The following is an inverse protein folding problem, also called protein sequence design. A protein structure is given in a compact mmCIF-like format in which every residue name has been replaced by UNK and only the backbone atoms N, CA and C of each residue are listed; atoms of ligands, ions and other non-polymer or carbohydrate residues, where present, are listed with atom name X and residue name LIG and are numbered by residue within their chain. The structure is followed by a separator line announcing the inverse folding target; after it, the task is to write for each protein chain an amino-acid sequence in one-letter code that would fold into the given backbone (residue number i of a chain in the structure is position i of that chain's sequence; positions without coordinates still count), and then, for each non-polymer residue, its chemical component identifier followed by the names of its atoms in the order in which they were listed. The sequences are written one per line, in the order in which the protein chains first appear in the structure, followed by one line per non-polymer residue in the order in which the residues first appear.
data_IF_319348837532
#
_entry.id   IF_319348837532
#
_cell.length_a   1.000
_cell.length_b   1.000
_cell.length_c   1.000
_cell.angle_alpha   90.00
_cell.angle_beta   90.00
_cell.angle_gamma   90.00
#
_symmetry.space_group_name_H-M   'P 1'
#
loop_
_entity.id
_entity.type
_entity.pdbx_description
1 polymer ?
#
# COMPACT_ATOMS: atom_id res chain seq x y z
N UNK A 1 2.28 -12.77 7.67
CA UNK A 1 0.59 -12.78 7.02
C UNK A 1 0.96 -13.11 5.11
N UNK A 2 -0.50 -13.74 4.87
CA UNK A 2 -0.54 -14.60 3.90
C UNK A 2 -1.48 -14.61 2.97
N UNK A 3 -2.02 -13.90 1.75
CA UNK A 3 -2.85 -13.97 1.27
C UNK A 3 -2.66 -15.46 -0.31
N UNK A 4 -3.85 -16.25 -0.28
CA UNK A 4 -4.26 -16.93 -0.97
C UNK A 4 -4.86 -16.79 -2.21
N UNK A 5 -4.27 -16.96 -3.97
CA UNK A 5 -5.51 -16.65 -5.02
C UNK A 5 -6.63 -15.82 -4.75
N UNK A 6 -6.42 -14.51 -3.83
CA UNK A 6 -7.41 -14.10 -3.76
C UNK A 6 -8.51 -13.47 -4.56
N UNK A 7 -9.83 -13.37 -4.81
CA UNK A 7 -10.49 -12.80 -6.17
C UNK A 7 -11.54 -12.23 -4.84
N UNK A 8 -11.56 -11.01 -5.53
CA UNK A 8 -13.46 -10.02 -5.11
C UNK A 8 -14.38 -9.16 -6.13
N UNK A 9 -15.10 -9.71 -5.84
CA UNK A 9 -16.44 -9.11 -7.16
C UNK A 9 -17.51 -8.09 -6.05
N UNK A 10 -17.64 -6.77 -6.38
CA UNK A 10 -18.95 -6.06 -6.10
C UNK A 10 -19.96 -6.59 -7.27
N UNK A 11 -21.07 -6.72 -7.28
CA UNK A 11 -22.49 -6.27 -7.58
C UNK A 11 -21.67 -7.89 -9.24
N UNK A 12 -21.28 -8.83 -9.38
CA UNK A 12 -21.07 -9.06 -10.17
C UNK A 12 -19.65 -8.66 -11.16
N UNK A 13 -19.35 -7.76 -10.49
CA UNK A 13 -17.98 -6.56 -11.34
C UNK A 13 -16.64 -7.30 -10.42
N UNK A 14 -16.02 -8.37 -11.15
CA UNK A 14 -14.66 -8.51 -10.73
C UNK A 14 -13.63 -7.64 -10.64
N UNK A 15 -12.93 -7.15 -9.16
CA UNK A 15 -12.34 -6.15 -8.83
C UNK A 15 -10.80 -6.71 -8.65
N UNK A 16 -11.24 -7.59 -8.12
CA UNK A 16 -9.62 -8.23 -7.35
C UNK A 16 -9.77 -9.98 -8.23
N UNK A 17 -8.60 -10.04 -8.71
CA UNK A 17 -8.59 -11.12 -9.51
C UNK A 17 -7.15 -12.28 -9.08
N UNK A 18 -7.50 -13.30 -8.77
CA UNK A 18 -6.37 -14.23 -8.20
C UNK A 18 -4.63 -13.48 -7.51
N UNK A 19 -4.88 -12.77 -6.52
CA UNK A 19 -3.90 -12.48 -6.01
C UNK A 19 -2.91 -13.23 -4.59
N UNK A 20 -1.97 -13.12 -4.93
CA UNK A 20 -1.28 -13.83 -3.97
C UNK A 20 -0.10 -13.20 -3.46
N UNK A 21 0.20 -13.08 -1.98
CA UNK A 21 0.84 -11.98 -1.63
C UNK A 21 1.36 -12.52 -0.08
N UNK A 22 2.82 -12.91 -0.21
CA UNK A 22 3.54 -12.82 0.89
C UNK A 22 4.30 -12.02 2.04
N UNK A 23 4.21 -11.62 3.58
CA UNK A 23 4.94 -10.52 3.76
C UNK A 23 5.60 -11.15 4.66
N UNK A 24 6.92 -11.23 5.16
CA UNK A 24 8.17 -11.22 5.63
C UNK A 24 7.79 -10.40 7.29
N UNK A 25 8.42 -11.16 8.05
CA UNK A 25 8.33 -10.50 9.20
C UNK A 25 9.08 -9.35 8.87
N UNK A 26 9.06 -7.94 9.68
CA UNK A 26 9.83 -7.16 9.21
C UNK A 26 9.92 -6.65 8.08
N UNK A 27 9.19 -6.64 7.26
CA UNK A 27 9.62 -6.59 5.81
C UNK A 27 8.68 -5.52 5.29
N UNK A 28 8.61 -4.38 4.68
CA UNK A 28 8.19 -3.58 4.01
C UNK A 28 7.72 -3.80 2.46
N UNK A 29 6.39 -3.92 2.48
CA UNK A 29 6.13 -4.07 0.88
C UNK A 29 5.29 -2.98 0.40
N UNK A 30 5.41 -2.59 -0.38
CA UNK A 30 4.38 -1.41 -1.12
C UNK A 30 3.71 -1.98 -2.95
N UNK A 31 2.17 -1.25 -2.91
CA UNK A 31 1.95 -1.81 -3.89
C UNK A 31 1.45 -0.67 -4.54
N UNK A 32 1.97 -0.69 -6.01
CA UNK A 32 1.34 0.69 -6.53
C UNK A 32 0.24 0.03 -7.62
N UNK A 33 0.16 1.10 -8.42
CA UNK A 33 -1.03 0.86 -9.11
C UNK A 33 -2.51 1.90 -9.34
N UNK A 34 -2.44 2.00 -10.65
CA UNK A 34 -3.92 3.24 -10.51
C UNK A 34 -4.78 2.95 -9.96
N UNK A 35 -5.61 4.46 -10.35
CA UNK A 35 -6.50 4.37 -9.64
C UNK A 35 -7.82 3.26 -9.77
N UNK A 36 -8.66 3.34 -8.44
CA UNK A 36 -9.48 1.82 -9.23
C UNK A 36 -9.45 0.44 -9.22
N UNK A 37 -8.23 0.22 -9.22
CA UNK A 37 -7.42 -0.72 -9.53
C UNK A 37 -7.91 -2.34 -8.23
N UNK A 38 -8.44 -1.61 -7.08
CA UNK A 38 -8.53 -2.45 -6.25
C UNK A 38 -7.09 -2.43 -5.28
N UNK A 39 -6.63 -1.42 -5.08
CA UNK A 39 -5.89 -1.12 -3.51
C UNK A 39 -6.05 -1.55 -2.36
N UNK A 40 -7.08 -0.83 -1.92
CA UNK A 40 -7.98 -0.43 -0.98
C UNK A 40 -8.76 -1.68 -0.79
N UNK A 41 -9.24 -2.11 -1.81
CA UNK A 41 -10.01 -3.52 -1.62
C UNK A 41 -8.92 -4.41 -0.89
N UNK A 42 -7.62 -4.52 -1.53
CA UNK A 42 -7.03 -5.80 -1.09
C UNK A 42 -6.59 -5.81 0.35
N UNK A 43 -6.57 -4.42 0.72
CA UNK A 43 -6.21 -4.09 2.19
C UNK A 43 -7.13 -4.66 3.22
N UNK A 44 -8.86 -4.17 2.39
CA UNK A 44 -9.66 -4.51 3.63
C UNK A 44 -9.86 -5.78 3.49
N UNK A 45 -9.43 -7.08 2.33
CA UNK A 45 -9.18 -7.77 2.17
C UNK A 45 -8.48 -9.10 3.44
N UNK A 46 -7.31 -7.70 3.25
CA UNK A 46 -6.13 -8.45 4.14
C UNK A 46 -5.98 -8.02 5.31
N UNK A 47 -6.99 -6.96 6.13
CA UNK A 47 -7.13 -6.68 7.27
C UNK A 47 -8.57 -7.65 7.90
N UNK A 48 -9.25 -8.47 6.96
CA UNK A 48 -10.39 -8.73 7.51
C UNK A 48 -11.63 -8.22 7.46
N UNK A 49 -12.07 -6.90 7.25
CA UNK A 49 -12.87 -6.01 7.24
C UNK A 49 -13.71 -6.27 5.52
N UNK A 50 -13.24 -7.21 4.99
CA UNK A 50 -14.13 -7.86 3.47
C UNK A 50 -13.51 -9.42 3.24
N UNK A 51 -14.87 -10.17 3.40
CA UNK A 51 -14.33 -11.04 2.90
C UNK A 51 -14.21 -11.59 1.53
N UNK A 52 -12.95 -12.32 1.32
CA UNK A 52 -12.54 -13.01 -0.45
C UNK A 52 -14.29 -13.25 -0.66
N UNK A 53 -14.53 -13.01 -2.39
CA UNK A 53 -15.31 -14.12 -3.28
C UNK A 53 -14.26 -15.41 -3.25
N UNK A 54 -13.42 -15.67 -3.56
CA UNK A 54 -12.68 -16.71 -3.67
C UNK A 54 -11.04 -16.50 -3.21
N UNK A 55 -10.54 -17.43 -2.55
CA UNK A 55 -8.99 -17.85 -2.11
C UNK A 55 -9.04 -17.58 -0.77
N UNK A 56 -8.27 -17.41 0.09
CA UNK A 56 -8.00 -17.36 1.31
C UNK A 56 -6.61 -16.36 1.91
N UNK A 57 -7.09 -15.83 3.26
CA UNK A 57 -5.95 -15.05 3.64
C UNK A 57 -5.94 -15.81 5.06
N UNK A 58 -4.44 -16.12 5.65
CA UNK A 58 -4.06 -16.60 6.56
C UNK A 58 -2.81 -15.15 7.60
N UNK A 59 -3.89 -14.94 8.54
CA UNK A 59 -3.16 -13.75 9.20
C UNK A 59 -3.53 -14.88 10.96
N UNK A 60 -2.76 -16.06 11.03
CA UNK A 60 -3.13 -16.80 12.32
C UNK A 60 -2.49 -15.60 13.43
N UNK A 61 -3.43 -15.56 14.37
CA UNK A 61 -3.18 -14.94 15.57
C UNK A 61 -2.00 -13.14 15.15
N UNK A 62 -2.54 -12.76 14.33
CA UNK A 62 -1.58 -11.56 13.83
C UNK A 62 -2.49 -10.59 14.49
N UNK A 63 -2.22 -9.63 14.88
CA UNK A 63 -2.54 -8.25 15.50
C UNK A 63 -2.10 -7.19 14.18
N UNK A 64 -3.20 -7.10 13.48
CA UNK A 64 -3.42 -6.28 12.42
C UNK A 64 -3.92 -4.98 12.61
N UNK A 65 -2.94 -3.79 12.45
CA UNK A 65 -2.86 -2.33 12.29
C UNK A 65 -3.77 -1.67 10.77
N UNK A 66 -4.31 -0.86 10.91
CA UNK A 66 -4.93 -0.38 9.87
C UNK A 66 -4.94 1.14 10.16
N UNK A 67 -3.76 1.75 8.60
CA UNK A 67 -4.04 3.51 8.78
C UNK A 67 -4.59 3.75 7.84
N UNK A 68 -5.90 4.71 7.57
CA UNK A 68 -6.47 5.32 6.76
C UNK A 68 -5.78 6.28 6.17
N UNK A 69 -5.91 6.69 5.15
CA UNK A 69 -5.74 8.09 3.96
C UNK A 69 -6.24 8.83 5.37
N UNK A 70 -7.48 8.86 5.14
CA UNK A 70 -8.36 9.81 6.71
C UNK A 70 -7.54 9.38 7.98
N UNK A 71 -6.79 10.07 8.55
CA UNK A 71 -6.18 9.73 10.11
C UNK A 71 -6.89 9.41 11.19
N UNK A 72 -8.59 9.00 10.79
CA UNK A 72 -10.03 8.52 11.99
C UNK A 72 -9.97 8.89 13.12
N UNK A 73 -9.69 10.00 13.70
CA UNK A 73 -8.69 10.35 15.06
C UNK A 73 -10.48 10.60 15.63
N UNK A 74 -10.31 10.33 16.62
CA UNK A 74 -11.62 10.51 17.41
C UNK A 74 -11.54 12.01 17.73
N UNK A 75 -12.25 13.22 17.65
CA UNK A 75 -12.34 14.81 17.45
C UNK A 75 -12.77 15.03 19.12
N UNK A 76 -13.42 13.70 19.79
CA UNK A 76 -13.81 14.28 21.44
C UNK A 76 -12.12 14.01 22.15
N UNK A 77 -11.57 13.74 21.71
CA UNK A 77 -10.26 12.85 22.49
C UNK A 77 -9.06 13.88 22.05
N UNK A 78 -8.11 13.98 23.13
CA UNK A 78 -6.77 14.43 22.94
C UNK A 78 -5.85 13.54 22.44
N UNK A 79 -4.64 14.17 22.00
CA UNK A 79 -4.11 13.25 21.70
C UNK A 79 -3.14 12.37 22.12
N UNK A 80 -3.07 12.44 23.23
CA UNK A 80 -2.65 11.10 24.24
C UNK A 80 -3.44 10.24 24.75
N UNK A 81 -4.76 10.32 24.75
CA UNK A 81 -6.03 9.77 24.09
C UNK A 81 -6.56 8.99 23.52
N UNK A 82 -6.17 9.46 21.89
CA UNK A 82 -5.63 8.70 21.03
C UNK A 82 -4.91 8.07 20.70
N UNK A 83 -3.35 8.47 21.06
CA UNK A 83 -2.64 7.34 21.17
C UNK A 83 -2.83 6.34 21.88
N UNK A 84 -3.14 6.19 23.07
CA UNK A 84 -3.36 4.99 24.18
C UNK A 84 -4.78 4.28 23.92
N UNK A 85 -5.47 5.01 22.84
CA UNK A 85 -7.11 3.98 22.21
C UNK A 85 -6.33 2.32 21.97
N UNK A 86 -5.73 2.55 21.52
CA UNK A 86 -5.14 0.90 20.99
C UNK A 86 -4.09 0.29 21.70
N UNK A 87 -3.91 0.69 23.02
CA UNK A 87 -2.90 0.34 23.97
C UNK A 87 -3.01 -0.56 25.19
N UNK A 88 -2.43 -1.12 24.81
CA UNK A 88 -3.01 -2.42 26.53
C UNK A 88 -2.36 -1.38 27.96
N UNK A 89 -3.41 -1.81 28.28
CA UNK A 89 -3.09 -0.88 30.21
C UNK A 89 -1.49 -0.55 30.60
N UNK A 90 -0.73 -1.69 30.13
CA UNK A 90 0.32 -1.29 31.16
C UNK A 90 1.70 -0.75 29.91
N UNK A 91 0.75 -0.24 28.86
CA UNK A 91 1.97 0.14 27.68
C UNK A 91 2.19 1.63 27.66
N UNK A 92 1.96 2.25 28.79
CA UNK A 92 2.14 3.36 29.00
C UNK A 92 2.96 4.66 28.72
N UNK A 93 4.16 3.80 28.87
CA UNK A 93 5.84 4.00 28.31
C UNK A 93 6.44 3.76 27.07
N UNK A 94 5.94 3.01 26.71
CA UNK A 94 5.79 2.83 25.10
C UNK A 94 5.11 3.68 24.49
N UNK A 95 3.86 3.66 24.81
CA UNK A 95 3.08 5.23 23.95
C UNK A 95 4.05 6.40 23.94
N UNK A 96 4.28 6.80 25.13
CA UNK A 96 4.73 8.02 25.28
C UNK A 96 6.40 7.91 24.05
N UNK A 97 7.03 6.93 24.14
CA UNK A 97 8.34 7.10 23.33
C UNK A 97 8.07 6.89 21.95
N UNK A 98 6.37 6.44 21.62
CA UNK A 98 6.29 6.62 20.54
C UNK A 98 5.91 7.91 20.00
N UNK A 99 4.83 8.55 21.16
CA UNK A 99 4.65 9.68 20.94
C UNK A 99 5.95 11.01 20.59
N UNK A 100 7.01 10.60 21.13
CA UNK A 100 8.04 11.58 21.55
C UNK A 100 8.92 11.17 20.09
N UNK A 101 8.96 9.96 19.83
CA UNK A 101 9.82 9.58 18.38
C UNK A 101 8.84 10.45 16.67
N UNK A 102 7.71 10.15 16.63
CA UNK A 102 6.67 11.77 16.25
C UNK A 102 6.81 12.71 16.54
N UNK A 103 7.41 13.71 17.56
CA UNK A 103 7.83 15.03 17.26
C UNK A 103 6.54 15.36 18.24
N UNK A 104 5.53 14.39 18.69
CA UNK A 104 4.06 14.87 19.18
C UNK A 104 4.29 14.95 20.72
N UNK A 105 5.62 15.35 21.40
CA UNK A 105 5.59 15.69 23.16
C UNK A 105 4.76 16.61 23.64
N UNK A 106 5.52 18.00 22.62
CA UNK A 106 4.50 19.31 22.83
C UNK A 106 3.27 19.42 22.84
N UNK A 107 2.63 18.55 22.45
CA UNK A 107 1.32 18.61 21.79
C UNK A 107 -0.41 17.37 22.13
N UNK A 108 0.43 16.87 23.53
CA UNK A 108 -0.64 15.81 24.07
C UNK A 108 -1.75 16.28 24.62
N UNK A 109 -1.68 17.19 25.09
CA UNK A 109 -3.17 18.13 25.39
C UNK A 109 -4.06 18.80 24.48
N UNK A 110 -3.64 18.88 23.38
CA UNK A 110 -4.55 19.24 22.07
C UNK A 110 -5.51 17.99 21.20
N UNK A 111 -6.36 18.78 20.68
CA UNK A 111 -7.28 17.93 20.31
C UNK A 111 -7.19 18.14 18.61
N UNK A 112 -7.62 17.07 18.44
CA UNK A 112 -7.63 16.97 16.60
C UNK A 112 -7.84 18.11 16.12
N UNK A 113 -8.39 18.51 16.14
CA UNK A 113 -8.56 19.63 15.19
C UNK A 113 -7.71 20.86 15.36
N UNK A 114 -6.87 21.01 16.13
CA UNK A 114 -5.76 22.02 16.90
C UNK A 114 -4.35 21.37 15.80
N UNK A 115 -4.49 20.20 15.16
CA UNK A 115 -3.10 19.79 14.50
C UNK A 115 -3.07 19.91 12.89
N UNK A 116 -1.88 19.99 12.64
CA UNK A 116 -1.95 19.54 11.20
C UNK A 116 -2.10 18.87 10.65
N UNK A 117 -2.15 18.03 9.15
CA UNK A 117 -2.80 17.09 8.46
C UNK A 117 -1.55 16.43 8.80
N UNK A 118 -0.13 16.53 8.82
CA UNK A 118 1.07 15.62 9.17
C UNK A 118 0.81 15.17 10.60
N UNK A 119 0.76 15.99 11.61
CA UNK A 119 0.49 15.76 12.43
C UNK A 119 -0.73 14.58 13.39
N UNK A 120 -1.59 15.02 12.07
CA UNK A 120 -3.32 14.12 12.77
C UNK A 120 -2.30 12.46 12.09
N UNK A 121 -1.93 12.44 10.71
CA UNK A 121 -1.34 11.56 10.07
C UNK A 121 -0.63 10.39 11.12
N UNK A 122 0.68 11.16 11.69
CA UNK A 122 1.57 10.61 13.00
C UNK A 122 0.88 10.29 13.86
N UNK A 123 0.22 10.71 14.58
CA UNK A 123 -0.66 10.39 15.81
C UNK A 123 -1.91 9.38 15.21
N UNK A 124 -1.91 8.78 13.85
CA UNK A 124 -2.61 7.94 13.26
C UNK A 124 -1.66 6.68 13.70
N UNK A 125 -0.88 6.99 12.89
CA UNK A 125 0.60 5.95 13.09
C UNK A 125 1.02 5.44 14.56
N UNK A 126 0.89 6.41 15.23
CA UNK A 126 1.36 5.92 16.86
C UNK A 126 0.18 5.44 16.92
N UNK A 127 -1.11 5.60 17.28
CA UNK A 127 -2.45 5.40 17.78
C UNK A 127 -2.18 4.02 17.11
N UNK A 128 -1.96 3.61 15.69
CA UNK A 128 -1.91 1.79 15.16
C UNK A 128 -0.50 0.88 16.15
N UNK A 129 0.63 1.64 16.04
CA UNK A 129 2.06 1.09 16.34
C UNK A 129 1.49 1.00 18.64
N UNK A 130 0.61 1.75 19.03
CA UNK A 130 0.57 1.81 20.39
C UNK A 130 0.13 0.16 20.75
N UNK A 131 -0.70 -0.37 19.33
CA UNK A 131 -1.04 -1.88 19.57
C UNK A 131 0.08 -3.20 19.30
N UNK A 132 0.85 -2.62 19.22
CA UNK A 132 1.97 -3.38 19.19
C UNK A 132 1.71 -4.54 17.71
N UNK A 133 1.25 -3.88 16.27
CA UNK A 133 1.23 -5.39 15.39
C UNK A 133 1.88 -5.72 14.73
N UNK A 134 1.51 -6.93 14.48
CA UNK A 134 2.74 -7.82 13.91
C UNK A 134 2.70 -6.93 12.24
N UNK A 135 1.36 -6.92 11.78
CA UNK A 135 1.32 -6.84 10.37
C UNK A 135 0.89 -4.98 10.40
N UNK A 136 1.33 -4.18 9.39
CA UNK A 136 0.32 -2.70 9.57
C UNK A 136 0.06 -2.63 8.11
N UNK A 137 -1.02 -2.31 8.03
CA UNK A 137 -1.70 -2.19 6.59
C UNK A 137 -2.09 -0.43 6.86
N UNK A 138 -1.59 -0.08 5.77
CA UNK A 138 -1.15 1.45 5.33
C UNK A 138 -2.47 2.12 3.53
N UNK A 139 -3.36 2.15 3.73
CA UNK A 139 -4.30 2.99 2.53
C UNK A 139 -3.89 4.34 2.00
N UNK A 140 -2.94 4.77 1.49
CA UNK A 140 -2.29 5.77 0.99
C UNK A 140 -1.79 6.70 2.08
N UNK A 141 -1.33 6.25 3.12
CA UNK A 141 -1.14 7.12 4.14
C UNK A 141 -0.81 8.63 4.21
N UNK A 142 -0.36 9.19 2.98
CA UNK A 142 0.87 10.13 2.90
C UNK A 142 0.20 10.61 1.70
N UNK A 143 -1.18 10.79 1.13
CA UNK A 143 -1.53 11.03 -0.53
C UNK A 143 -2.51 12.38 -0.65
N UNK A 144 -2.58 12.89 0.82
CA UNK A 144 -3.11 14.24 1.52
C UNK A 144 -2.35 15.15 2.02
N UNK A 145 -0.88 14.53 1.73
CA UNK A 145 0.17 15.67 2.50
C UNK A 145 0.99 16.28 1.62
N UNK A 146 1.76 17.63 1.64
CA UNK A 146 2.46 18.52 0.84
C UNK A 146 3.79 17.74 0.61
N UNK A 147 4.64 17.81 -0.16
CA UNK A 147 5.64 17.08 -0.55
C UNK A 147 6.90 17.28 0.37
N UNK A 148 7.18 18.37 1.24
CA UNK A 148 8.01 18.63 2.11
C UNK A 148 7.72 17.68 3.56
N UNK A 149 6.07 17.71 3.72
CA UNK A 149 5.86 17.25 5.41
C UNK A 149 5.76 15.33 4.89
N UNK A 150 5.71 14.83 3.61
CA UNK A 150 5.16 14.00 3.43
C UNK A 150 6.96 13.72 3.36
N UNK A 151 7.67 13.63 3.19
CA UNK A 151 9.32 13.34 3.30
C UNK A 151 9.76 13.26 4.52
N UNK A 152 9.18 14.22 5.50
CA UNK A 152 9.82 14.12 6.74
C UNK A 152 9.05 12.91 7.56
N UNK A 153 7.72 12.80 7.36
CA UNK A 153 7.44 11.16 7.71
C UNK A 153 7.79 10.07 7.32
N UNK A 154 7.88 9.72 5.79
CA UNK A 154 8.91 8.81 5.44
C UNK A 154 9.76 8.51 5.92
N UNK A 155 10.97 9.73 6.78
CA UNK A 155 12.37 9.20 7.52
C UNK A 155 11.58 9.29 8.79
N UNK A 156 10.87 9.34 9.64
CA UNK A 156 10.18 9.26 10.85
C UNK A 156 9.79 8.00 10.67
N UNK A 157 8.86 7.25 9.59
CA UNK A 157 8.29 5.78 9.54
C UNK A 157 9.47 4.84 9.75
N UNK A 158 10.34 5.10 8.40
CA UNK A 158 11.86 4.55 8.67
C UNK A 158 12.43 4.17 10.07
N UNK A 159 12.28 5.60 10.46
CA UNK A 159 12.90 5.94 11.76
C UNK A 159 12.69 4.91 12.89
N UNK A 160 10.98 5.17 12.79
CA UNK A 160 10.09 4.34 13.97
C UNK A 160 10.56 2.83 13.24
N UNK A 161 10.55 1.86 12.29
CA UNK A 161 10.51 0.76 11.95
C UNK A 161 12.18 0.34 12.31
N UNK A 162 13.04 0.71 12.50
CA UNK A 162 14.67 0.46 12.65
C UNK A 162 14.39 0.48 14.03
N UNK A 163 13.89 1.23 14.72
CA UNK A 163 13.82 1.06 16.69
C UNK A 163 12.84 -0.01 17.16
N UNK A 164 11.78 -0.55 16.15
CA UNK A 164 10.90 -1.01 16.73
C UNK A 164 10.34 -2.05 15.13
N UNK A 165 10.58 -2.96 14.84
CA UNK A 165 10.42 -3.33 13.51
C UNK A 165 8.91 -4.12 13.56
N UNK A 166 8.01 -4.13 12.56
CA UNK A 166 7.15 -4.50 11.76
C UNK A 166 6.70 -4.20 10.75
N UNK A 167 6.02 -5.71 10.53
CA UNK A 167 5.59 -5.88 9.32
C UNK A 167 4.99 -4.76 8.21
N UNK A 168 4.67 -4.79 7.02
CA UNK A 168 3.99 -3.32 6.46
C UNK A 168 3.65 -3.83 5.22
N UNK A 169 2.07 -3.33 4.84
CA UNK A 169 2.44 -3.47 3.32
C UNK A 169 1.23 -2.19 3.37
N UNK A 170 2.06 -0.95 2.35
CA UNK A 170 1.61 0.48 1.79
C UNK A 170 1.29 0.28 0.73
N UNK A 171 -0.21 0.67 0.12
CA UNK A 171 -0.63 1.01 -0.82
C UNK A 171 -0.34 2.23 -1.32
N UNK A 172 -0.43 2.71 -2.51
CA UNK A 172 0.26 3.86 -3.05
C UNK A 172 0.31 4.16 -4.41
N UNK A 173 -0.29 5.58 -5.19
CA UNK A 173 0.09 5.67 -6.23
C UNK A 173 1.39 6.87 -6.91
N UNK A 174 2.33 7.30 -5.61
CA UNK A 174 3.66 7.27 -5.46
C UNK A 174 4.60 6.72 -5.91
N UNK A 175 5.10 6.63 -6.73
CA UNK A 175 6.74 5.78 -7.29
C UNK A 175 7.80 6.18 -6.37
N UNK A 176 7.93 6.98 -5.94
CA UNK A 176 8.93 7.69 -5.26
C UNK A 176 8.73 7.25 -3.85
N UNK A 177 7.54 7.19 -3.42
CA UNK A 177 7.36 6.65 -1.73
C UNK A 177 7.31 5.65 -1.83
N UNK A 178 6.82 4.84 -2.63
CA UNK A 178 7.04 3.40 -2.89
C UNK A 178 8.64 2.42 -2.90
N UNK A 179 9.54 3.50 -3.07
CA UNK A 179 10.59 3.08 -3.59
C UNK A 179 11.65 3.78 -2.93
N UNK A 180 11.12 4.67 -2.07
CA UNK A 180 11.42 5.19 -0.32
C UNK A 180 11.67 4.29 0.30
N UNK A 181 10.61 3.76 0.46
CA UNK A 181 9.87 3.25 1.66
C UNK A 181 9.90 1.27 2.13
N UNK A 182 9.44 0.63 0.77
CA UNK A 182 9.82 -0.88 0.91
C UNK A 182 11.02 -1.28 0.35
N UNK A 183 10.76 -2.81 0.95
CA UNK A 183 12.12 -3.62 0.66
C UNK A 183 11.68 -4.37 -0.91
N UNK A 184 10.65 -4.21 -1.16
CA UNK A 184 10.11 -4.68 -2.36
C UNK A 184 8.73 -3.81 -2.94
N UNK A 185 8.43 -3.44 -4.43
CA UNK A 185 7.18 -3.14 -5.00
C UNK A 185 6.58 -4.08 -5.53
N UNK A 186 5.52 -3.71 -5.86
CA UNK A 186 4.54 -4.93 -6.31
C UNK A 186 3.51 -4.07 -7.49
N UNK A 187 3.76 -4.12 -8.56
CA UNK A 187 2.76 -3.49 -9.32
C UNK A 187 1.71 -4.24 -9.99
N UNK A 188 0.47 -3.55 -9.60
CA UNK A 188 -1.51 -3.88 -9.50
C UNK A 188 -1.94 -3.15 -11.18
N UNK A 189 -1.84 -3.89 -11.38
CA UNK A 189 -2.78 -3.68 -13.40
C UNK A 189 -4.23 -2.56 -12.72
N UNK A 190 -4.93 -2.21 -13.77
CA UNK A 190 -5.89 -1.96 -13.81
C UNK A 190 -7.00 -2.98 -13.40
N UNK A 191 -8.33 -2.57 -13.32
CA UNK A 191 -9.28 -3.42 -12.95
C UNK A 191 -9.83 -4.54 -14.23
N UNK A 192 -9.67 -5.66 -13.55
CA UNK A 192 -9.30 -6.13 -12.67
C UNK A 192 -7.83 -6.53 -12.34
N UNK A 193 -7.69 -6.09 -10.52
CA UNK A 193 -6.38 -5.52 -10.39
C UNK A 193 -5.67 -6.85 -10.41
N UNK A 194 -4.95 -7.35 -11.02
CA UNK A 194 -3.53 -8.31 -10.53
C UNK A 194 -2.37 -8.00 -10.22
N UNK A 195 -1.99 -8.85 -9.53
CA UNK A 195 -0.19 -8.55 -9.72
C UNK A 195 0.61 -9.23 -10.91
N UNK A 196 0.96 -7.88 -11.48
CA UNK A 196 1.73 -7.84 -13.20
C UNK A 196 2.93 -8.14 -12.94
N UNK A 197 3.95 -7.40 -11.37
CA UNK A 197 5.01 -7.37 -11.50
C UNK A 197 5.54 -7.26 -9.98
N UNK A 198 6.77 -7.81 -9.44
CA UNK A 198 7.32 -7.63 -8.21
C UNK A 198 9.08 -6.79 -8.50
N UNK A 199 8.61 -5.80 -8.16
CA UNK A 199 10.66 -5.01 -8.50
C UNK A 199 11.52 -5.16 -6.74
N UNK A 200 12.75 -5.80 -6.56
CA UNK A 200 13.05 -5.69 -5.17
C UNK A 200 14.02 -4.41 -5.28
N UNK A 201 13.74 -3.50 -4.09
CA UNK A 201 14.37 -2.53 -3.87
C UNK A 201 15.84 -2.78 -3.07
N UNK A 202 16.81 -2.94 -3.29
CA UNK A 202 18.36 -3.13 -3.09
C UNK A 202 18.83 -1.56 -2.76
N UNK A 203 17.96 -0.75 -1.75
CA UNK A 203 18.52 0.26 -1.27
C UNK A 203 19.19 0.07 0.06
N UNK A 204 20.43 0.18 0.62
CA UNK A 204 20.85 0.29 1.71
C UNK A 204 20.20 1.41 2.95
N UNK A 205 19.77 0.62 4.14
CA UNK A 205 19.43 1.24 5.10
C UNK A 205 20.53 1.46 6.12
N UNK A 206 20.74 2.53 6.98
CA UNK A 206 19.40 3.54 6.83
C UNK A 206 19.37 4.84 5.80
N UNK A 207 17.83 4.93 5.00
CA UNK A 207 17.83 5.32 3.96
C UNK A 207 17.55 6.76 4.62
N UNK A 208 18.35 8.02 3.43
CA UNK A 208 18.37 9.17 4.28
C UNK A 208 17.91 10.09 3.33
N UNK A 209 17.18 11.31 3.37
CA UNK A 209 17.05 12.50 2.51
C UNK A 209 17.72 12.23 0.72
N UNK A 210 19.09 12.36 1.28
CA UNK A 210 19.69 12.05 0.41
C UNK A 210 19.74 11.07 -0.97
N UNK A 211 19.42 9.86 -0.26
CA UNK A 211 19.11 8.78 -1.41
C UNK A 211 18.55 9.33 -2.74
N UNK A 212 17.28 9.69 -2.48
CA UNK A 212 16.00 10.79 -3.28
C UNK A 212 16.68 10.93 -4.68
N UNK A 213 17.94 12.11 -4.46
CA UNK A 213 18.82 12.58 -5.60
C UNK A 213 19.79 11.47 -5.99
N UNK A 214 20.14 10.40 -5.95
CA UNK A 214 21.36 9.32 -6.42
C UNK A 214 20.65 9.03 -7.83
N UNK A 215 21.39 8.38 -8.50
CA UNK A 215 21.23 7.62 -10.05
C UNK A 215 20.61 6.41 -9.67
N UNK A 216 20.63 5.48 -8.72
CA UNK A 216 20.20 4.45 -8.46
C UNK A 216 18.62 4.44 -7.70
N UNK A 217 18.27 5.41 -7.05
CA UNK A 217 17.11 5.63 -6.64
C UNK A 217 16.41 6.06 -7.87
N UNK A 218 16.47 6.90 -8.98
CA UNK A 218 16.22 7.07 -10.08
C UNK A 218 15.61 6.24 -10.91
N UNK A 219 16.82 4.93 -11.03
CA UNK A 219 16.91 4.27 -11.72
C UNK A 219 15.54 3.19 -11.33
N UNK A 220 15.55 3.14 -9.96
CA UNK A 220 14.36 1.74 -9.43
C UNK A 220 12.94 2.78 -9.69
N UNK A 221 13.06 3.83 -9.47
CA UNK A 221 11.64 4.57 -10.14
C UNK A 221 11.34 4.50 -11.48
N UNK A 222 12.23 4.43 -12.23
CA UNK A 222 12.13 4.32 -13.52
C UNK A 222 11.30 2.99 -14.05
N UNK A 223 12.55 1.50 -13.43
CA UNK A 223 11.55 0.47 -13.75
C UNK A 223 10.45 0.17 -13.31
N UNK A 224 9.76 0.49 -11.70
CA UNK A 224 8.67 0.88 -11.72
C UNK A 224 7.52 1.26 -12.84
N UNK A 225 7.99 2.75 -12.90
CA UNK A 225 7.26 3.16 -13.61
C UNK A 225 6.94 2.86 -15.39
N UNK A 226 8.30 1.96 -15.76
CA UNK A 226 8.07 1.10 -17.04
C UNK A 226 7.20 0.29 -17.24
N UNK A 227 7.22 -0.64 -15.48
CA UNK A 227 6.51 -1.84 -15.40
C UNK A 227 4.65 -1.17 -15.19
N UNK A 228 4.30 -0.22 -14.63
CA UNK A 228 3.34 0.40 -14.10
C UNK A 228 2.63 0.64 -15.47
N UNK A 229 3.25 1.23 -16.47
CA UNK A 229 2.80 1.47 -17.82
C UNK A 229 2.42 0.59 -18.73
N UNK A 230 3.40 -0.51 -18.90
CA UNK A 230 3.06 -1.81 -19.78
C UNK A 230 1.70 -2.34 -19.34
N UNK A 231 1.63 -2.34 -17.72
CA UNK A 231 0.42 -2.79 -17.16
C UNK A 231 -0.66 -2.23 -17.57
N UNK A 232 -0.41 -0.83 -17.97
CA UNK A 232 -1.77 0.34 -18.29
C UNK A 232 -2.08 0.17 -20.05
N UNK A 233 -0.94 -0.19 -20.18
CA UNK A 233 -1.40 -0.45 -21.83
C UNK A 233 -2.34 -1.45 -22.24
N UNK A 234 -3.36 -0.96 -23.30
CA UNK A 234 -4.02 -2.24 -23.72
C UNK A 234 -3.23 -3.09 -24.56
N UNK A 235 -3.22 -4.28 -24.52
CA UNK A 235 -3.60 -5.32 -25.03
C UNK A 235 -3.34 -5.14 -26.35
N UNK A 236 -2.40 -4.88 -27.42
CA UNK A 236 -3.21 -4.43 -28.60
C UNK A 236 -3.30 -6.55 -28.99
N UNK A 237 -4.73 -6.67 -28.81
CA UNK A 237 -5.43 -7.75 -29.65
C UNK A 237 -4.42 -8.44 -30.78
N UNK A 238 -3.87 -9.19 -31.05
CA UNK A 238 -3.51 -10.57 -31.79
C UNK A 238 -4.68 -10.18 -32.98
N UNK A 239 -4.71 -9.38 -33.82
CA UNK A 239 -5.76 -9.49 -35.02
C UNK A 239 -5.43 -10.81 -35.79
N UNK A 240 -6.66 -11.45 -35.55
CA UNK A 240 -7.08 -12.62 -36.38
C UNK A 240 -7.09 -12.15 -37.88
N UNK A 241 -5.88 -12.76 -38.53
CA UNK A 241 -5.86 -12.39 -39.80
C UNK A 241 -6.91 -13.78 -40.49
N UNK A 242 -8.49 -12.95 -40.72
CA UNK A 242 -9.51 -13.88 -41.20
C UNK A 242 -9.09 -14.33 -42.76
N UNK A 243 -8.04 -15.10 -42.97
CA UNK A 243 -7.58 -15.53 -44.14
C UNK A 243 -9.06 -15.84 -45.05
N UNK A 244 -8.96 -14.74 -45.96
CA UNK A 244 -10.58 -14.21 -46.78
C UNK A 244 -9.83 -15.35 -48.24
N UNK A 245 -10.13 -16.41 -48.57
CA UNK A 245 -9.53 -16.92 -49.47
C UNK A 245 -10.94 -17.13 -50.46
N UNK A 246 -10.89 -16.58 -51.51
CA UNK A 246 -12.50 -16.50 -52.88
C UNK A 246 -12.36 -17.80 -53.29
N UNK A 247 -13.46 -18.42 -52.99
CA UNK A 247 -14.76 -19.55 -53.63
C UNK A 247 -14.52 -18.81 -55.16
N UNK A 248 -13.89 -19.74 -56.12
CA UNK A 248 -13.87 -19.58 -57.51
C UNK A 248 -15.28 -20.41 -57.69
N UNK A 249 -16.23 -19.56 -58.52
CA UNK A 249 -17.59 -20.33 -58.84
C UNK A 249 -16.98 -20.19 -60.09
N UNK A 250 -16.68 -21.33 -60.77
CA UNK A 250 -16.88 -22.26 -61.92
C UNK A 250 -18.14 -22.37 -62.73
N UNK A 251 -18.65 -21.49 -63.43
CA UNK A 251 -20.06 -21.45 -64.09
C UNK A 251 -19.52 -22.77 -65.30
N UNK A 252 -20.14 -23.68 -65.22
CA UNK A 252 -20.27 -24.77 -66.71
C UNK A 252 -21.65 -24.11 -67.47
N UNK A 253 -21.76 -23.77 -68.45
CA UNK A 253 -22.29 -23.24 -69.39
C UNK A 253 -22.78 -25.25 -70.07
N UNK A 254 -24.02 -25.22 -70.22
CA UNK A 254 -24.42 -26.49 -71.58
C UNK A 254 -25.68 -25.66 -71.97
N UNK A 255 -25.50 -25.47 -73.45
CA UNK A 255 -26.62 -25.64 -74.44
C UNK A 255 -27.66 -24.76 -74.56
#
# INVERSE_FOLDING_TARGET
MQLQSVTHSFNGVCVIDGISLEVKAGEIVAVVGPSGCGKSTLLRIAAGLLAPSDGSVHAHDERIGFVFQDPALLPWRKVVNNAKLLASRNDDAFVTSLLESAGLSTHLNKWPHELSGGMKMRLSLVRTLAMRPSVVLADEPFGALDQITRHHLHDELLDLHSKSPFSMVIVTHAIDEAVYLADRVITMSPAPGRFVATTEIKLDRPRTSALRYTAAFGELCGRVASTLNEASSPQRGSTMQVDSTPKRTSSRGTT
#
